data_IF_685805363826
#
_entry.id   IF_685805363826
#
_cell.length_a   1.000
_cell.length_b   1.000
_cell.length_c   1.000
_cell.angle_alpha   90.00
_cell.angle_beta   90.00
_cell.angle_gamma   90.00
#
_symmetry.space_group_name_H-M   'P 1'
#
loop_
_entity.id
_entity.type
_entity.pdbx_description
1 polymer ?
#
# COMPACT_ATOMS: atom_id res chain seq x y z
N UNK A 1 -3.70 15.58 -20.69
CA UNK A 1 -2.97 14.72 -19.33
C UNK A 1 -2.99 15.35 -18.27
N UNK A 2 -3.60 15.00 -17.19
CA UNK A 2 -3.48 15.71 -16.32
C UNK A 2 -2.36 15.95 -15.74
N UNK A 3 -1.71 16.76 -15.60
CA UNK A 3 -0.24 16.78 -14.64
C UNK A 3 -0.40 16.21 -13.08
N UNK A 4 -0.29 14.84 -12.83
CA UNK A 4 0.20 14.75 -11.80
C UNK A 4 0.91 15.42 -11.10
N UNK A 5 0.51 16.27 -10.38
CA UNK A 5 1.66 17.00 -9.56
C UNK A 5 2.21 16.29 -8.58
N UNK A 6 3.44 16.42 -8.75
CA UNK A 6 4.66 15.68 -8.01
C UNK A 6 4.42 15.71 -6.38
N UNK A 7 3.44 16.76 -5.68
CA UNK A 7 2.85 17.04 -4.34
C UNK A 7 2.24 16.13 -4.16
N UNK A 8 0.90 15.81 -5.31
CA UNK A 8 0.33 14.71 -5.33
C UNK A 8 0.45 13.43 -4.39
N UNK A 9 1.64 13.26 -5.56
CA UNK A 9 1.80 11.94 -5.96
C UNK A 9 2.90 11.62 -4.23
N UNK A 10 3.67 12.63 -4.29
CA UNK A 10 4.63 12.87 -2.82
C UNK A 10 2.97 12.36 -1.25
N UNK A 11 2.23 13.19 -1.46
CA UNK A 11 0.92 12.58 -0.35
C UNK A 11 0.50 11.61 -0.57
N UNK A 12 0.33 10.71 -1.44
CA UNK A 12 0.15 9.21 -1.63
C UNK A 12 1.43 8.60 -0.93
N UNK A 13 2.61 8.78 -0.98
CA UNK A 13 3.17 8.20 -1.07
C UNK A 13 3.23 7.89 0.70
N UNK A 14 3.54 9.05 0.99
CA UNK A 14 3.27 9.90 2.88
C UNK A 14 2.00 8.73 3.34
N UNK A 15 0.99 8.56 2.79
CA UNK A 15 0.02 8.00 3.24
C UNK A 15 -0.16 6.53 3.22
N UNK A 16 0.74 5.94 1.95
CA UNK A 16 0.56 4.58 2.06
C UNK A 16 1.52 4.04 3.08
N UNK A 17 2.78 5.07 3.04
CA UNK A 17 3.60 4.27 4.44
C UNK A 17 3.04 4.68 5.75
N UNK A 18 2.39 5.23 6.09
CA UNK A 18 1.97 5.52 7.44
C UNK A 18 1.09 4.51 7.50
N UNK A 19 0.06 3.81 6.54
CA UNK A 19 -0.81 2.82 6.35
C UNK A 19 0.06 1.70 6.59
N UNK A 20 1.43 1.52 5.96
CA UNK A 20 2.23 0.61 6.39
C UNK A 20 2.78 0.06 7.94
N UNK A 21 2.69 1.22 8.36
CA UNK A 21 3.34 0.83 9.68
C UNK A 21 2.24 1.07 10.78
N UNK A 22 1.36 1.26 10.55
CA UNK A 22 0.36 1.16 11.02
C UNK A 22 -0.41 -0.35 11.16
N UNK A 23 0.32 -1.35 10.00
CA UNK A 23 0.15 -3.02 9.54
C UNK A 23 -1.09 -2.97 8.59
N UNK A 24 -1.66 -2.03 8.12
CA UNK A 24 -2.43 -2.40 7.07
C UNK A 24 -1.93 -3.12 5.87
N UNK A 25 -3.28 -4.17 5.45
CA UNK A 25 -2.37 -4.91 4.42
C UNK A 25 -2.31 -4.11 2.78
N UNK A 26 -1.45 -4.75 1.94
CA UNK A 26 -1.63 -4.01 0.35
C UNK A 26 -2.83 -4.16 -0.49
N UNK A 27 -3.99 -4.68 0.05
CA UNK A 27 -5.25 -4.40 -0.40
C UNK A 27 -5.57 -2.86 0.06
N UNK A 28 -5.65 -2.97 1.27
CA UNK A 28 -5.84 -1.72 1.79
C UNK A 28 -5.26 -0.35 0.98
N UNK A 29 -3.78 -0.61 0.65
CA UNK A 29 -2.95 0.63 0.47
C UNK A 29 -3.41 0.79 -1.21
N UNK A 30 -4.07 -0.62 -2.04
CA UNK A 30 -4.09 -0.13 -3.45
C UNK A 30 -5.74 0.64 -3.25
N UNK A 31 -6.93 0.16 -2.23
CA UNK A 31 -7.98 1.12 -2.53
C UNK A 31 -7.45 2.15 -1.70
N UNK A 32 -6.94 3.04 -0.95
CA UNK A 32 -6.66 4.23 -0.34
C UNK A 32 -5.42 5.12 -1.32
N UNK A 33 -4.99 4.31 -1.92
CA UNK A 33 -3.75 5.50 -2.91
C UNK A 33 -4.00 4.69 -4.30
N UNK A 34 -3.80 5.66 -5.64
CA UNK A 34 -3.87 5.79 -6.73
C UNK A 34 -2.28 5.48 -7.00
N UNK A 35 -1.56 4.37 -6.42
CA UNK A 35 0.01 4.12 -6.71
C UNK A 35 -0.27 2.55 -7.16
N UNK A 36 0.67 2.48 -8.45
CA UNK A 36 0.46 1.47 -8.78
C UNK A 36 1.07 -0.01 -7.54
N UNK A 37 0.24 -1.33 -7.99
CA UNK A 37 0.41 -2.54 -7.24
C UNK A 37 2.18 -2.57 -6.98
N UNK A 38 2.84 -2.52 -8.23
CA UNK A 38 4.65 -2.63 -8.09
C UNK A 38 4.93 -1.52 -7.09
N UNK A 39 4.68 -0.19 -7.34
CA UNK A 39 5.05 0.41 -6.04
C UNK A 39 4.90 0.10 -4.94
N UNK A 40 3.49 0.33 -4.66
CA UNK A 40 2.65 -0.40 -3.13
C UNK A 40 4.08 -1.87 -2.54
N UNK A 41 3.87 -2.42 -3.85
CA UNK A 41 4.67 -3.55 -2.95
C UNK A 41 6.14 -3.87 -2.55
N UNK A 42 7.23 -2.38 -3.51
CA UNK A 42 8.28 -2.13 -3.06
C UNK A 42 7.94 -1.28 -1.72
N UNK A 43 6.81 -0.50 -1.36
CA UNK A 43 7.15 0.72 -0.65
C UNK A 43 6.69 -0.28 0.68
N UNK A 44 6.13 -1.45 0.44
CA UNK A 44 5.92 -2.30 2.07
C UNK A 44 7.20 -2.82 2.13
N UNK A 45 7.74 -3.05 1.07
CA UNK A 45 9.29 -4.35 1.55
C UNK A 45 9.98 -3.28 2.20
N UNK A 46 10.05 -1.99 2.00
CA UNK A 46 11.27 -1.25 1.91
C UNK A 46 10.85 -0.89 3.69
N UNK A 47 9.66 -0.49 3.90
CA UNK A 47 9.34 0.20 5.26
C UNK A 47 8.57 -1.21 6.20
N UNK A 48 7.88 -2.23 5.97
CA UNK A 48 7.65 -3.22 6.65
C UNK A 48 8.98 -4.16 6.62
N UNK A 49 10.07 -4.11 5.88
CA UNK A 49 11.04 -5.04 6.39
C UNK A 49 11.04 -6.51 5.68
N UNK A 50 9.60 -6.58 5.36
CA UNK A 50 8.67 -8.19 5.16
C UNK A 50 8.22 -8.21 3.56
N UNK A 51 8.08 -9.13 3.05
CA UNK A 51 6.95 -9.11 2.27
C UNK A 51 5.87 -9.41 2.68
N UNK A 52 4.82 -8.58 1.70
CA UNK A 52 3.48 -8.61 2.83
C UNK A 52 3.34 -10.37 2.39
N UNK A 53 2.46 -10.93 2.77
CA UNK A 53 2.57 -12.43 3.23
C UNK A 53 1.18 -12.79 1.67
N UNK A 54 2.11 -13.71 1.10
CA UNK A 54 1.57 -13.90 -0.35
C UNK A 54 0.03 -14.48 -0.57
N UNK A 55 -0.32 -14.75 0.86
CA UNK A 55 -1.80 -15.97 0.73
C UNK A 55 -2.42 -15.21 1.52
N UNK A 56 -2.91 -14.04 2.03
CA UNK A 56 -3.79 -13.62 2.63
C UNK A 56 -5.19 -13.69 1.79
N UNK A 57 -5.95 -14.59 1.56
CA UNK A 57 -7.16 -14.16 0.46
C UNK A 57 -7.94 -13.02 1.00
N UNK A 58 -8.52 -12.83 -0.09
CA UNK A 58 -9.36 -11.32 -0.24
C UNK A 58 -10.58 -11.61 1.02
N UNK A 59 -11.03 -12.77 1.37
CA UNK A 59 -12.31 -13.18 1.73
C UNK A 59 -11.82 -14.53 2.85
N UNK A 60 -11.16 -14.66 3.43
CA UNK A 60 -11.18 -15.78 4.84
C UNK A 60 -11.64 -15.41 5.96
N UNK A 61 -12.64 -15.98 6.26
CA UNK A 61 -13.43 -16.09 7.52
C UNK A 61 -12.53 -15.90 8.45
N UNK A 62 -11.23 -16.58 8.87
CA UNK A 62 -10.57 -16.67 9.82
C UNK A 62 -9.55 -15.32 10.09
N UNK A 63 -10.45 -14.02 9.81
CA UNK A 63 -9.82 -12.63 10.32
C UNK A 63 -10.97 -11.56 10.78
N UNK A 64 -11.63 -11.99 12.07
CA UNK A 64 -11.80 -11.29 12.83
C UNK A 64 -11.08 -11.38 14.20
#
# INVERSE_FOLDING_TARGET
MRSKSLLTEAKQIERAVTLIQLGARLQVLESETDLSYERLLRLYKEVAGKSPSKGQLPFSTDWF
#
